data_IF_135177109108
#
_entry.id   IF_135177109108
#
_cell.length_a   1.000
_cell.length_b   1.000
_cell.length_c   1.000
_cell.angle_alpha   90.00
_cell.angle_beta   90.00
_cell.angle_gamma   90.00
#
_symmetry.space_group_name_H-M   'P 1'
#
loop_
_entity.id
_entity.type
_entity.pdbx_description
1 polymer ?
#
# COMPACT_ATOMS: atom_id res chain seq x y z
N UNK A 1 -23.87 -0.21 19.21
CA UNK A 1 -25.05 -0.41 18.16
C UNK A 1 -24.43 -0.42 16.65
N UNK A 2 -23.82 0.80 16.29
CA UNK A 2 -23.15 1.04 15.07
C UNK A 2 -22.07 -0.16 14.52
N UNK A 3 -21.48 -0.96 15.10
CA UNK A 3 -20.65 -1.45 14.71
C UNK A 3 -21.03 -2.90 14.31
N UNK A 4 -21.84 -3.50 14.91
CA UNK A 4 -22.85 -4.44 14.79
C UNK A 4 -23.54 -4.69 13.30
N UNK A 5 -23.99 -3.08 13.46
CA UNK A 5 -25.26 -2.54 12.31
C UNK A 5 -24.30 -2.45 10.68
N UNK A 6 -22.92 -2.13 10.96
CA UNK A 6 -21.65 -2.24 10.12
C UNK A 6 -21.02 -3.71 9.56
N UNK A 7 -21.74 -4.39 10.36
CA UNK A 7 -20.55 -5.98 10.15
C UNK A 7 -22.01 -6.76 9.90
N UNK A 8 -23.67 -5.94 10.14
CA UNK A 8 -24.52 -7.03 9.40
C UNK A 8 -24.93 -6.51 8.04
N UNK A 9 -24.06 -5.11 7.31
CA UNK A 9 -24.12 -4.01 6.49
C UNK A 9 -23.69 -5.14 5.78
N UNK A 10 -22.10 -5.34 5.83
CA UNK A 10 -20.68 -5.83 5.26
C UNK A 10 -21.27 -7.88 5.04
N UNK A 11 -22.08 -8.27 5.43
CA UNK A 11 -22.46 -9.77 5.50
C UNK A 11 -21.56 -10.42 6.32
N UNK A 12 -21.12 -10.08 7.18
CA UNK A 12 -19.90 -10.95 7.50
C UNK A 12 -20.27 -12.48 7.62
N UNK A 13 -21.28 -12.73 8.21
CA UNK A 13 -21.76 -13.78 8.34
C UNK A 13 -21.77 -14.57 7.09
N UNK A 14 -21.38 -14.03 5.80
CA UNK A 14 -21.63 -14.98 4.31
C UNK A 14 -19.76 -14.99 3.98
N UNK A 15 -19.18 -14.19 5.04
CA UNK A 15 -17.49 -13.71 4.54
C UNK A 15 -16.80 -15.28 4.32
N UNK A 16 -17.51 -16.56 5.75
CA UNK A 16 -16.58 -17.68 5.44
C UNK A 16 -17.12 -18.50 4.24
N UNK A 17 -18.21 -18.49 4.23
CA UNK A 17 -18.56 -19.36 2.57
C UNK A 17 -17.99 -18.78 1.25
N UNK A 18 -18.65 -17.46 1.19
CA UNK A 18 -17.65 -16.76 -0.06
C UNK A 18 -15.96 -16.95 -0.02
N UNK A 19 -15.29 -16.73 0.76
CA UNK A 19 -13.65 -17.18 0.92
C UNK A 19 -13.89 -18.90 0.41
N UNK A 20 -14.51 -19.40 1.34
CA UNK A 20 -14.45 -20.84 0.88
C UNK A 20 -14.76 -21.48 -0.80
N UNK A 21 -15.61 -21.02 -1.60
CA UNK A 21 -16.33 -20.30 -2.95
C UNK A 21 -14.81 -20.47 -4.04
N UNK A 22 -14.34 -19.26 -3.08
CA UNK A 22 -12.96 -18.55 -3.95
C UNK A 22 -11.76 -19.91 -3.67
N UNK A 23 -11.83 -20.65 -3.02
CA UNK A 23 -10.55 -21.30 -2.43
C UNK A 23 -10.90 -22.54 -3.24
N UNK A 24 -12.00 -23.00 -3.24
CA UNK A 24 -12.49 -23.64 -4.38
C UNK A 24 -12.49 -23.52 -5.54
N UNK A 25 -12.70 -22.96 -6.16
CA UNK A 25 -12.20 -22.09 -7.81
C UNK A 25 -10.58 -22.58 -7.58
N UNK A 26 -10.28 -22.04 -7.03
CA UNK A 26 -8.15 -22.12 -7.08
C UNK A 26 -8.25 -23.56 -6.63
N UNK A 27 -8.67 -24.43 -6.77
CA UNK A 27 -8.37 -25.90 -6.64
C UNK A 27 -8.23 -26.42 -5.32
N UNK A 28 -8.43 -25.74 -4.11
CA UNK A 28 -8.23 -26.21 -2.90
C UNK A 28 -9.53 -26.72 -2.29
N UNK A 29 -9.09 -28.13 -2.00
CA UNK A 29 -10.05 -29.07 -1.47
C UNK A 29 -10.79 -28.54 -0.26
N UNK A 30 -12.14 -29.39 0.32
CA UNK A 30 -12.40 -28.29 1.79
C UNK A 30 -11.19 -29.09 2.66
N UNK A 31 -10.69 -30.25 2.50
CA UNK A 31 -9.67 -30.66 3.95
C UNK A 31 -8.23 -29.43 4.15
N UNK A 32 -7.76 -28.58 2.65
CA UNK A 32 -6.86 -27.86 2.31
C UNK A 32 -7.10 -26.61 2.42
N UNK A 33 -8.51 -25.81 2.69
CA UNK A 33 -8.73 -24.85 3.55
C UNK A 33 -9.43 -25.10 4.82
N UNK A 34 -9.27 -25.92 5.61
CA UNK A 34 -8.99 -26.10 6.79
C UNK A 34 -7.70 -26.12 7.95
N UNK A 35 -6.83 -26.08 6.89
CA UNK A 35 -4.98 -26.36 7.17
C UNK A 35 -4.80 -24.86 7.59
N UNK A 36 -3.83 -24.87 8.38
CA UNK A 36 -3.44 -23.48 8.93
C UNK A 36 -2.57 -23.10 8.18
N UNK A 37 -1.87 -21.46 7.71
CA UNK A 37 -1.46 -20.88 6.41
C UNK A 37 0.06 -21.71 7.02
N UNK A 38 0.70 -21.55 7.94
CA UNK A 38 1.85 -22.18 8.85
C UNK A 38 2.20 -22.94 7.56
N UNK A 39 1.35 -24.61 7.47
CA UNK A 39 1.37 -25.68 6.92
C UNK A 39 1.15 -25.84 5.38
N UNK A 40 1.06 -24.29 4.65
CA UNK A 40 1.21 -24.44 3.13
C UNK A 40 2.47 -23.82 3.19
N UNK A 41 3.14 -22.81 3.80
CA UNK A 41 4.19 -22.06 3.51
C UNK A 41 5.71 -23.24 3.31
N UNK A 42 5.44 -24.53 2.97
CA UNK A 42 6.47 -24.95 2.16
C UNK A 42 6.27 -25.41 0.94
N UNK A 43 5.33 -24.58 0.46
CA UNK A 43 4.93 -25.24 -1.33
C UNK A 43 4.83 -23.91 -1.86
N UNK A 44 5.63 -23.59 -2.80
CA UNK A 44 5.51 -22.05 -3.17
C UNK A 44 3.96 -22.59 -3.98
N UNK A 45 2.71 -22.27 -3.76
CA UNK A 45 1.36 -21.76 -4.43
C UNK A 45 1.96 -21.25 -5.75
N UNK A 46 1.83 -22.09 -6.68
CA UNK A 46 1.73 -21.93 -8.10
C UNK A 46 0.24 -21.68 -8.88
N UNK A 47 -0.04 -20.40 -8.96
CA UNK A 47 -1.66 -20.68 -9.73
C UNK A 47 -1.39 -20.56 -10.57
N UNK A 48 -1.76 -21.82 -11.26
CA UNK A 48 -2.29 -21.96 -12.42
C UNK A 48 -2.89 -20.69 -13.48
N UNK A 49 -2.04 -20.21 -14.35
CA UNK A 49 -2.56 -18.60 -15.37
C UNK A 49 -4.57 -19.24 -15.65
N UNK A 50 -4.76 -19.85 -15.73
CA UNK A 50 -6.65 -20.58 -16.12
C UNK A 50 -7.01 -19.44 -14.68
N UNK A 51 -6.50 -20.62 -14.00
CA UNK A 51 -6.73 -19.98 -12.19
C UNK A 51 -6.75 -18.71 -11.79
N UNK A 52 -5.92 -17.75 -12.11
CA UNK A 52 -5.43 -16.48 -11.92
C UNK A 52 -6.82 -15.56 -12.97
N UNK A 53 -6.93 -16.26 -14.03
CA UNK A 53 -7.73 -15.11 -14.91
C UNK A 53 -9.01 -15.63 -14.53
N UNK A 54 -10.07 -16.66 -14.07
CA UNK A 54 -10.78 -16.95 -13.42
C UNK A 54 -11.22 -16.09 -11.83
N UNK A 55 -9.88 -15.97 -11.18
CA UNK A 55 -10.25 -15.45 -9.92
C UNK A 55 -9.93 -13.69 -9.87
N UNK A 56 -9.20 -13.27 -11.18
CA UNK A 56 -9.64 -11.58 -11.59
C UNK A 56 -11.34 -11.69 -11.50
N UNK A 57 -12.01 -11.93 -12.96
CA UNK A 57 -12.95 -12.32 -13.26
C UNK A 57 -13.96 -11.70 -12.02
N UNK A 58 -13.90 -13.36 -11.29
CA UNK A 58 -14.51 -13.47 -10.20
C UNK A 58 -14.45 -12.15 -9.50
N UNK A 59 -13.73 -11.54 -8.47
CA UNK A 59 -13.28 -10.58 -7.33
C UNK A 59 -13.35 -9.27 -8.47
N UNK A 60 -13.34 -9.46 -9.61
CA UNK A 60 -13.90 -8.05 -10.33
C UNK A 60 -15.60 -7.68 -9.84
N UNK A 61 -16.51 -8.60 -9.96
CA UNK A 61 -17.53 -9.14 -9.72
C UNK A 61 -18.42 -9.01 -8.26
N UNK A 62 -17.22 -8.75 -7.57
CA UNK A 62 -17.49 -8.95 -6.16
C UNK A 62 -18.04 -7.52 -5.11
N UNK A 63 -19.24 -7.44 -4.62
CA UNK A 63 -20.25 -6.78 -4.44
C UNK A 63 -20.02 -5.74 -3.00
N UNK A 64 -18.94 -6.34 -2.57
CA UNK A 64 -18.35 -5.72 -1.05
C UNK A 64 -17.14 -5.35 -0.69
N UNK A 65 -16.60 -4.97 0.05
CA UNK A 65 -15.30 -4.57 -0.04
C UNK A 65 -14.30 -5.76 -0.17
N UNK A 66 -13.05 -5.78 -0.88
CA UNK A 66 -12.01 -6.58 -0.54
C UNK A 66 -11.26 -5.63 -0.47
N UNK A 67 -9.73 -6.49 0.28
CA UNK A 67 -8.48 -6.32 0.64
C UNK A 67 -7.50 -6.84 0.28
N UNK A 68 -7.08 -6.68 -0.40
CA UNK A 68 -5.82 -7.70 -1.66
C UNK A 68 -4.74 -7.35 -1.27
N UNK A 69 -3.77 -8.14 -1.41
CA UNK A 69 -1.89 -8.01 -0.97
C UNK A 69 -1.90 -9.20 -2.29
N UNK A 70 -1.38 -8.42 -3.12
CA UNK A 70 -0.42 -8.99 -4.04
C UNK A 70 0.91 -8.42 -4.35
N UNK A 71 1.88 -9.79 -5.28
CA UNK A 71 2.80 -9.52 -5.70
C UNK A 71 3.22 -9.00 -7.10
N UNK A 72 1.99 -9.41 -7.64
CA UNK A 72 1.90 -9.16 -9.49
C UNK A 72 1.02 -7.69 -9.59
N UNK A 73 1.84 -7.31 -10.25
CA UNK A 73 1.22 -5.70 -10.64
C UNK A 73 0.11 -6.22 -11.97
N UNK A 74 0.19 -6.81 -12.86
CA UNK A 74 -0.42 -7.15 -13.42
C UNK A 74 -2.36 -7.73 -12.89
N UNK A 75 -1.78 -8.39 -11.95
CA UNK A 75 -3.41 -8.56 -11.25
C UNK A 75 -3.83 -7.16 -10.07
N UNK A 76 -2.70 -7.00 -9.38
CA UNK A 76 -3.80 -5.34 -9.02
C UNK A 76 -4.18 -4.73 -10.06
N UNK A 77 -3.87 -4.32 -11.08
CA UNK A 77 -4.41 -3.61 -12.25
C UNK A 77 -5.56 -4.09 -12.59
N UNK A 78 -5.82 -5.29 -12.86
CA UNK A 78 -6.91 -5.85 -12.97
C UNK A 78 -7.99 -6.12 -11.76
N UNK A 79 -8.02 -6.19 -10.82
CA UNK A 79 -8.82 -5.95 -9.57
C UNK A 79 -8.63 -4.53 -9.25
N UNK A 80 -8.08 -4.09 -8.54
CA UNK A 80 -8.02 -2.90 -7.52
C UNK A 80 -8.40 -1.38 -8.20
N UNK A 81 -9.69 -0.96 -7.62
CA UNK A 81 -10.14 0.42 -7.99
C UNK A 81 -9.23 1.38 -7.11
N UNK A 82 -8.60 1.11 -6.37
CA UNK A 82 -7.86 1.85 -5.18
C UNK A 82 -6.77 1.04 -4.10
N UNK A 83 -5.52 1.89 -4.34
CA UNK A 83 -4.44 1.55 -4.16
C UNK A 83 -4.02 1.95 -2.33
N UNK A 84 -3.74 1.41 -1.32
CA UNK A 84 -3.63 2.15 -0.15
C UNK A 84 -1.66 1.64 -0.49
N UNK A 85 -0.83 2.59 -0.38
CA UNK A 85 0.38 2.77 -0.07
C UNK A 85 0.94 2.96 1.48
N UNK A 86 1.68 2.06 1.76
CA UNK A 86 1.76 1.71 3.39
C UNK A 86 3.12 1.83 3.81
N UNK A 87 3.81 3.40 3.98
CA UNK A 87 5.14 3.40 4.35
C UNK A 87 5.94 4.28 5.37
N UNK A 88 6.78 3.96 6.22
CA UNK A 88 7.20 4.93 7.40
C UNK A 88 6.15 5.04 8.46
N UNK A 89 5.24 3.87 8.36
CA UNK A 89 4.52 4.36 9.58
C UNK A 89 2.92 4.88 9.11
N UNK A 90 2.73 5.46 7.66
CA UNK A 90 2.11 6.27 7.53
C UNK A 90 1.17 5.37 6.54
N UNK A 91 -0.08 5.49 6.13
CA UNK A 91 -1.06 5.18 5.25
C UNK A 91 -1.27 6.81 3.99
N UNK A 92 -1.04 6.24 2.59
CA UNK A 92 -1.55 7.21 1.80
C UNK A 92 -2.26 6.14 0.87
N UNK A 93 -3.32 7.40 0.28
CA UNK A 93 -4.76 6.42 -0.44
C UNK A 93 -4.71 6.94 -1.80
N UNK A 94 -4.32 5.99 -2.93
CA UNK A 94 -4.55 6.75 -4.24
C UNK A 94 -5.73 5.90 -5.24
N UNK A 95 -6.05 6.51 -5.87
CA UNK A 95 -7.49 5.94 -6.52
C UNK A 95 -6.79 6.10 -8.33
N UNK A 96 -7.67 5.08 -8.60
CA UNK A 96 -7.48 4.38 -10.07
C UNK A 96 -6.32 3.21 -9.84
N UNK A 97 -5.82 2.56 -10.93
CA UNK A 97 -4.91 1.15 -10.88
C UNK A 97 -3.74 1.32 -10.46
N UNK A 98 -3.21 0.35 -10.29
CA UNK A 98 -1.49 0.19 -10.12
C UNK A 98 -0.56 0.99 -11.13
N UNK A 99 -0.84 1.12 -12.01
CA UNK A 99 0.24 2.14 -12.85
C UNK A 99 0.04 3.45 -12.84
N UNK A 100 -0.95 4.02 -12.46
CA UNK A 100 -1.47 5.20 -12.35
C UNK A 100 -1.04 5.59 -10.46
N UNK A 101 -0.82 5.06 -9.65
CA UNK A 101 -0.07 4.82 -8.74
C UNK A 101 1.49 4.92 -8.36
N UNK A 102 2.35 3.69 -9.55
CA UNK A 102 3.18 4.02 -9.09
C UNK A 102 3.98 5.26 -10.38
N UNK A 103 2.93 5.46 -11.08
CA UNK A 103 3.80 7.20 -11.81
C UNK A 103 3.62 8.16 -11.01
N UNK A 104 2.39 7.90 -10.29
CA UNK A 104 2.17 9.15 -8.98
C UNK A 104 3.12 9.35 -7.95
N UNK A 105 3.40 7.83 -7.36
CA UNK A 105 4.45 7.26 -6.39
C UNK A 105 6.04 8.12 -6.73
N UNK A 106 6.56 7.84 -8.66
CA UNK A 106 7.88 8.12 -8.67
C UNK A 106 7.79 9.89 -8.75
N UNK A 107 6.98 10.33 -9.33
CA UNK A 107 6.76 11.76 -9.70
C UNK A 107 6.88 12.63 -8.04
N UNK A 108 6.02 11.81 -7.14
CA UNK A 108 6.17 12.48 -5.53
C UNK A 108 7.53 12.21 -4.98
N UNK A 109 8.46 11.09 -5.18
CA UNK A 109 10.08 10.82 -5.00
C UNK A 109 10.72 11.47 -5.64
N UNK A 110 11.22 11.81 -6.49
CA UNK A 110 11.64 12.80 -7.37
C UNK A 110 11.60 13.84 -6.75
N UNK A 111 10.39 14.54 -6.70
CA UNK A 111 10.21 15.80 -6.37
C UNK A 111 10.81 16.02 -4.61
N UNK A 112 10.59 15.55 -3.82
CA UNK A 112 11.11 14.82 -2.39
C UNK A 112 12.32 15.11 -2.76
N UNK A 113 13.19 13.97 -3.40
CA UNK A 113 14.79 14.28 -3.29
C UNK A 113 15.61 15.78 -3.86
N UNK A 114 14.40 16.26 -5.33
CA UNK A 114 14.60 17.90 -5.00
C UNK A 114 14.38 18.38 -4.23
N UNK A 115 13.75 18.16 -3.48
CA UNK A 115 13.68 19.35 -2.03
C UNK A 115 14.27 19.52 -1.24
N UNK A 116 14.56 17.98 -0.64
CA UNK A 116 15.74 17.30 0.13
C UNK A 116 16.98 17.83 -0.56
N UNK A 117 17.77 17.94 -1.81
CA UNK A 117 19.10 18.05 -2.14
C UNK A 117 18.99 19.95 -1.98
N UNK A 118 17.82 20.66 -2.00
CA UNK A 118 17.70 21.70 -2.26
C UNK A 118 17.84 22.25 -0.58
N UNK A 119 17.05 21.75 0.17
CA UNK A 119 17.48 21.61 1.91
C UNK A 119 19.01 21.90 2.41
N UNK A 120 19.79 20.67 1.59
CA UNK A 120 20.66 20.17 2.42
C UNK A 120 22.08 21.27 1.65
N UNK A 121 21.79 22.09 0.59
CA UNK A 121 22.67 23.03 -0.08
C UNK A 121 22.07 24.26 0.82
N UNK A 122 20.58 24.70 0.93
CA UNK A 122 20.65 25.63 1.64
C UNK A 122 21.68 25.96 3.12
N UNK A 123 21.41 24.47 3.51
CA UNK A 123 22.09 23.78 5.20
C UNK A 123 23.24 24.49 4.81
N UNK A 124 24.10 23.29 3.66
CA UNK A 124 25.37 24.39 3.74
C UNK A 124 25.47 25.76 3.35
N UNK A 125 25.12 26.61 2.47
CA UNK A 125 25.66 27.83 2.28
C UNK A 125 24.92 28.40 3.58
N UNK A 126 24.26 28.06 4.28
CA UNK A 126 23.76 28.76 5.73
C UNK A 126 25.04 28.63 6.63
N UNK A 127 25.36 27.20 6.94
CA UNK A 127 26.61 26.81 7.76
C UNK A 127 27.67 27.86 7.06
N UNK A 128 27.97 28.07 6.11
CA UNK A 128 28.87 28.23 5.06
C UNK A 128 29.26 30.19 5.51
N UNK A 129 27.96 30.81 5.70
CA UNK A 129 27.75 31.88 5.99
C UNK A 129 27.74 32.63 7.59
N UNK A 130 27.30 31.41 8.35
CA UNK A 130 27.77 31.40 9.86
C UNK A 130 29.15 31.57 10.19
N UNK A 131 30.32 30.26 9.48
CA UNK A 131 31.46 30.70 9.79
C UNK A 131 32.32 31.65 9.31
N UNK A 132 31.26 32.38 8.19
CA UNK A 132 32.25 33.24 7.72
C UNK A 132 32.43 34.31 8.28
N UNK A 133 30.87 34.65 9.13
CA UNK A 133 30.21 36.38 9.09
C UNK A 133 29.59 36.12 10.98
N UNK A 134 29.82 34.82 11.73
CA UNK A 134 29.26 34.53 12.91
C UNK A 134 30.21 34.95 13.74
N UNK A 135 31.58 35.38 13.71
CA UNK A 135 32.65 35.85 14.70
C UNK A 135 32.20 37.69 14.88
N UNK A 136 32.01 38.00 13.90
CA UNK A 136 31.70 39.42 13.55
C UNK A 136 30.65 40.39 14.24
N UNK A 137 29.39 40.06 14.94
CA UNK A 137 28.07 40.64 14.88
C UNK A 137 27.76 40.37 16.59
N UNK A 138 28.16 39.87 17.54
CA UNK A 138 27.93 39.15 18.94
C UNK A 138 28.21 40.06 19.58
N UNK A 139 28.64 41.03 19.54
CA UNK A 139 28.98 42.33 20.21
C UNK A 139 27.44 43.93 20.11
N UNK A 140 26.77 43.81 19.08
CA UNK A 140 25.84 44.64 18.71
C UNK A 140 23.80 44.16 19.59
N UNK A 141 24.10 43.11 19.86
CA UNK A 141 22.52 42.95 20.67
C UNK A 141 22.19 42.80 21.78
N UNK A 142 23.05 43.14 22.68
CA UNK A 142 22.57 42.87 23.78
C UNK A 142 22.83 44.67 24.83
N UNK A 143 22.44 46.02 23.35
CA UNK A 143 22.73 47.44 24.18
C UNK A 143 21.68 48.25 23.91
N UNK A 144 20.69 47.43 23.14
CA UNK A 144 19.24 48.53 22.94
C UNK A 144 17.94 48.09 23.84
#
# INVERSE_FOLDING_TARGET
MELYERLEELDADKAEMRASRILHGLGFTPAMQRKKLKDFMGTGIHLDLDACVWLEEELKTFQCILVLISHSQDFLNGVCTNIIHIHNKTQKHYTGNYDQYAKTWLELEETQMKKFHWEQDQIVHMKNYIARFGHGSAKLAWRA
#
